data_IF_421711826400
#
_entry.id   IF_421711826400
#
_cell.length_a   1.000
_cell.length_b   1.000
_cell.length_c   1.000
_cell.angle_alpha   90.00
_cell.angle_beta   90.00
_cell.angle_gamma   90.00
#
_symmetry.space_group_name_H-M   'P 1'
#
loop_
_entity.id
_entity.type
_entity.pdbx_description
1 polymer ?
#
# COMPACT_ATOMS: atom_id res chain seq x y z
N UNK A 1 -8.20 22.30 26.69
CA UNK A 1 -7.61 22.78 25.72
C UNK A 1 -6.85 21.58 24.61
N UNK A 2 -7.50 21.15 23.68
CA UNK A 2 -7.10 19.88 22.60
C UNK A 2 -5.87 19.84 22.68
N UNK A 3 -5.02 18.69 22.39
CA UNK A 3 -3.64 18.37 22.53
C UNK A 3 -3.18 17.71 21.17
N UNK A 4 -2.64 18.02 20.61
CA UNK A 4 -2.21 18.35 19.09
C UNK A 4 -1.32 16.78 19.35
N UNK A 5 -1.33 15.90 18.22
CA UNK A 5 -1.05 14.65 18.02
C UNK A 5 -0.13 14.91 16.50
N UNK A 6 1.57 14.78 16.73
CA UNK A 6 2.19 14.63 15.41
C UNK A 6 2.66 13.53 15.58
N UNK A 7 2.34 12.82 14.48
CA UNK A 7 2.49 11.25 13.65
C UNK A 7 3.65 11.29 12.89
N UNK A 8 4.47 10.62 12.60
CA UNK A 8 5.29 10.30 11.38
C UNK A 8 4.57 9.21 10.30
N UNK A 9 4.25 9.71 8.79
CA UNK A 9 3.97 8.81 7.97
C UNK A 9 4.79 8.66 6.93
N UNK A 10 5.64 7.28 7.12
CA UNK A 10 6.66 7.32 6.00
C UNK A 10 6.27 6.76 4.54
N UNK A 11 6.10 7.30 3.85
CA UNK A 11 6.40 6.56 2.30
C UNK A 11 6.74 5.27 2.04
N UNK A 12 6.18 4.46 1.04
CA UNK A 12 7.32 3.05 0.63
C UNK A 12 7.03 3.31 -0.46
N UNK A 13 8.06 2.39 -1.44
CA UNK A 13 7.97 1.93 -3.12
C UNK A 13 7.58 0.36 -3.49
N UNK A 14 7.04 -0.08 -4.22
CA UNK A 14 6.73 -1.04 -4.81
C UNK A 14 8.37 -1.37 -5.56
N UNK A 15 9.56 -2.26 -4.95
CA UNK A 15 10.07 -2.67 -5.72
C UNK A 15 10.05 -3.70 -6.88
N UNK A 16 9.33 -4.11 -6.70
CA UNK A 16 7.94 -4.59 -7.79
C UNK A 16 6.84 -5.18 -7.52
N UNK A 17 6.29 -5.21 -8.47
CA UNK A 17 4.52 -5.46 -8.65
C UNK A 17 4.43 -6.20 -10.03
N UNK A 18 3.34 -7.04 -9.33
CA UNK A 18 2.77 -7.86 -10.80
C UNK A 18 1.26 -8.32 -10.79
N UNK A 19 0.32 -7.68 -12.00
CA UNK A 19 -1.11 -8.08 -12.00
C UNK A 19 -0.97 -9.55 -12.37
N UNK A 20 -1.59 -10.09 -11.38
CA UNK A 20 -2.03 -11.41 -11.77
C UNK A 20 -3.31 -11.77 -12.55
N UNK A 21 -4.20 -11.42 -12.32
CA UNK A 21 -5.57 -11.48 -12.92
C UNK A 21 -6.68 -10.48 -12.15
N UNK A 22 -7.56 -10.42 -12.50
CA UNK A 22 -9.31 -9.38 -12.30
C UNK A 22 -9.94 -10.41 -11.67
N UNK A 23 -10.67 -9.82 -10.20
CA UNK A 23 -11.10 -10.91 -9.31
C UNK A 23 -12.26 -10.60 -9.49
N UNK A 24 -13.40 -11.34 -8.89
CA UNK A 24 -15.02 -11.12 -9.06
C UNK A 24 -15.69 -9.95 -8.86
N UNK A 25 -14.96 -9.38 -7.56
CA UNK A 25 -15.44 -7.77 -7.01
C UNK A 25 -14.67 -6.94 -7.98
N UNK A 26 -14.33 -6.77 -8.99
CA UNK A 26 -13.40 -5.75 -9.60
C UNK A 26 -12.15 -5.49 -9.43
N UNK A 27 -11.65 -6.01 -8.30
CA UNK A 27 -10.25 -5.93 -7.74
C UNK A 27 -9.11 -6.48 -8.89
N UNK A 28 -7.67 -6.42 -8.44
CA UNK A 28 -6.99 -7.23 -9.15
C UNK A 28 -6.32 -8.24 -8.25
N UNK A 29 -5.85 -9.19 -7.91
CA UNK A 29 -4.95 -9.89 -7.30
C UNK A 29 -3.58 -9.52 -8.07
N UNK A 30 -2.87 -8.95 -6.56
CA UNK A 30 -1.28 -8.50 -6.80
C UNK A 30 -0.30 -9.45 -6.20
N UNK A 31 1.06 -9.25 -6.41
CA UNK A 31 1.82 -9.86 -5.92
C UNK A 31 2.81 -9.10 -6.24
N UNK A 32 3.56 -8.41 -5.42
CA UNK A 32 4.29 -7.16 -4.96
C UNK A 32 5.35 -7.28 -3.86
N UNK A 33 6.61 -7.03 -3.94
CA UNK A 33 7.80 -6.59 -2.96
C UNK A 33 7.98 -5.22 -2.74
N UNK A 34 7.45 -5.09 -1.51
CA UNK A 34 7.73 -3.58 -0.45
C UNK A 34 8.33 -3.01 0.24
N UNK A 35 9.05 -2.00 0.04
CA UNK A 35 10.43 -1.33 1.31
C UNK A 35 9.69 0.41 1.42
N UNK A 36 9.68 0.52 2.95
CA UNK A 36 10.17 1.45 3.18
C UNK A 36 10.65 2.23 3.70
#
# INVERSE_FOLDING_TARGET
MKKTLIVQAPAKINIALWVKHKRQDGFHELASIMQT
#
